data_IF_608057344447
#
_entry.id   IF_608057344447
#
_cell.length_a   1.000
_cell.length_b   1.000
_cell.length_c   1.000
_cell.angle_alpha   90.00
_cell.angle_beta   90.00
_cell.angle_gamma   90.00
#
_symmetry.space_group_name_H-M   'P 1'
#
loop_
_entity.id
_entity.type
_entity.pdbx_description
1 polymer ?
#
# COMPACT_ATOMS: atom_id res chain seq x y z
N UNK A 1 -42.60 -28.34 -26.32
CA UNK A 1 -41.97 -26.88 -26.06
C UNK A 1 -42.38 -26.48 -25.19
N UNK A 2 -41.66 -26.57 -24.64
CA UNK A 2 -41.50 -25.99 -22.71
C UNK A 2 -40.25 -25.05 -23.19
N UNK A 3 -40.73 -24.30 -22.01
CA UNK A 3 -39.31 -23.05 -21.82
C UNK A 3 -38.72 -23.35 -20.64
N UNK A 4 -37.76 -22.88 -20.55
CA UNK A 4 -36.34 -23.03 -19.87
C UNK A 4 -36.19 -22.25 -18.44
N UNK A 5 -37.04 -22.17 -17.48
CA UNK A 5 -36.89 -21.25 -16.03
C UNK A 5 -35.47 -20.96 -15.92
N UNK A 6 -34.85 -19.95 -16.40
CA UNK A 6 -33.50 -19.50 -15.73
C UNK A 6 -34.09 -18.64 -14.49
N UNK A 7 -33.35 -19.59 -13.35
CA UNK A 7 -33.46 -18.95 -11.84
C UNK A 7 -32.38 -18.00 -11.43
N UNK A 8 -32.48 -16.81 -11.41
CA UNK A 8 -32.14 -15.91 -11.22
C UNK A 8 -31.67 -16.33 -9.71
N UNK A 9 -30.57 -15.96 -8.97
CA UNK A 9 -30.08 -16.32 -7.43
C UNK A 9 -30.16 -14.57 -6.95
N UNK A 10 -30.57 -14.35 -5.80
CA UNK A 10 -30.59 -12.91 -5.35
C UNK A 10 -29.32 -12.69 -5.15
N UNK A 11 -28.46 -11.45 -6.02
CA UNK A 11 -27.60 -10.94 -5.13
C UNK A 11 -27.55 -10.09 -3.89
N UNK A 12 -27.15 -10.87 -2.83
CA UNK A 12 -26.92 -10.57 -1.40
C UNK A 12 -25.71 -9.25 -1.31
N UNK A 13 -26.39 -8.36 -1.01
CA UNK A 13 -25.57 -7.25 -0.27
C UNK A 13 -25.13 -7.27 0.70
N UNK A 14 -24.22 -7.46 1.30
CA UNK A 14 -23.17 -7.58 2.32
C UNK A 14 -23.50 -5.87 2.33
N UNK A 15 -24.10 -5.45 3.30
CA UNK A 15 -24.10 -4.29 4.09
C UNK A 15 -22.58 -4.35 5.01
N UNK A 16 -21.96 -3.81 4.07
CA UNK A 16 -20.40 -3.04 5.07
C UNK A 16 -21.23 -1.98 6.16
N UNK A 17 -20.85 -2.15 7.46
CA UNK A 17 -21.38 -0.99 8.61
C UNK A 17 -19.84 -0.53 8.78
N UNK A 18 -20.56 0.95 8.48
CA UNK A 18 -19.02 1.83 8.83
C UNK A 18 -19.46 2.14 10.12
N UNK A 19 -17.82 1.85 10.51
CA UNK A 19 -17.58 1.97 12.01
C UNK A 19 -17.56 3.59 12.17
N UNK A 20 -18.38 3.84 13.08
CA UNK A 20 -18.28 5.30 13.33
C UNK A 20 -18.45 4.65 15.09
N UNK A 21 -17.33 5.01 15.59
CA UNK A 21 -17.07 5.09 16.75
C UNK A 21 -18.15 6.03 17.81
N UNK A 22 -18.65 6.15 18.92
CA UNK A 22 -18.96 7.42 19.50
C UNK A 22 -17.65 8.05 20.23
N UNK A 23 -18.16 9.54 20.18
CA UNK A 23 -17.32 9.95 21.30
C UNK A 23 -17.34 9.61 22.95
N UNK A 24 -16.09 9.12 22.83
CA UNK A 24 -16.01 9.42 24.65
C UNK A 24 -14.69 10.32 25.22
N UNK A 25 -15.21 11.43 25.69
CA UNK A 25 -13.97 12.02 26.47
C UNK A 25 -13.01 11.32 27.19
N UNK A 26 -11.67 11.83 27.44
CA UNK A 26 -10.81 11.97 28.21
C UNK A 26 -9.34 11.11 28.25
N UNK A 27 -8.46 12.00 28.41
CA UNK A 27 -7.00 11.18 28.39
C UNK A 27 -6.14 11.53 27.28
N UNK A 28 -5.22 12.28 27.21
CA UNK A 28 -3.87 12.41 26.06
C UNK A 28 -2.82 10.99 27.20
N UNK A 29 -2.78 10.26 26.60
CA UNK A 29 -1.77 9.12 27.18
C UNK A 29 -1.90 8.33 26.04
N UNK A 30 -0.10 8.37 25.42
CA UNK A 30 0.30 7.77 24.01
C UNK A 30 -0.40 6.65 23.57
N UNK A 31 -1.29 6.52 23.10
CA UNK A 31 -1.63 5.09 23.15
C UNK A 31 -1.44 4.83 21.69
N UNK A 32 -1.30 3.55 21.44
CA UNK A 32 -1.13 3.01 20.02
C UNK A 32 -2.52 3.14 19.61
N UNK A 33 -2.67 3.16 18.13
CA UNK A 33 -3.48 3.65 17.26
C UNK A 33 -4.54 2.19 17.02
N UNK A 34 -5.57 2.43 17.21
CA UNK A 34 -6.91 1.29 16.87
C UNK A 34 -6.91 0.14 16.58
N UNK A 35 -5.55 0.29 15.31
CA UNK A 35 -5.51 -0.94 14.28
C UNK A 35 -4.14 -0.97 14.98
N UNK A 36 -3.69 -0.88 15.77
CA UNK A 36 -2.20 -1.73 16.56
C UNK A 36 -2.77 -2.46 17.77
N UNK A 37 -3.43 -2.75 18.14
CA UNK A 37 -4.14 -3.87 19.22
C UNK A 37 -3.90 -4.72 18.39
N UNK A 38 -2.62 -5.88 19.45
CA UNK A 38 -2.06 -7.09 19.19
C UNK A 38 -3.56 -8.00 19.64
N UNK A 39 -4.65 -7.50 19.80
CA UNK A 39 -5.83 -8.42 19.76
C UNK A 39 -6.59 -8.86 18.84
N UNK A 40 -6.05 -10.15 18.20
CA UNK A 40 -6.18 -11.36 17.32
C UNK A 40 -7.25 -10.57 16.55
N UNK A 41 -8.23 -9.75 16.35
CA UNK A 41 -9.41 -9.99 15.81
C UNK A 41 -9.56 -8.91 14.54
N UNK A 42 -8.95 -7.76 14.44
CA UNK A 42 -8.66 -7.26 13.05
C UNK A 42 -7.65 -6.52 12.48
N UNK A 43 -6.84 -7.06 11.71
CA UNK A 43 -5.61 -6.85 11.31
C UNK A 43 -6.15 -6.00 10.03
N UNK A 44 -5.82 -4.86 9.55
CA UNK A 44 -6.65 -4.32 7.75
C UNK A 44 -5.64 -4.97 6.90
N UNK A 45 -4.53 -5.16 7.18
CA UNK A 45 -3.61 -5.74 6.54
C UNK A 45 -3.79 -7.41 6.23
N UNK A 46 -4.67 -8.21 6.67
CA UNK A 46 -4.38 -9.43 6.80
C UNK A 46 -4.60 -10.18 5.26
N UNK A 47 -4.16 -11.38 4.77
CA UNK A 47 -4.06 -12.03 3.55
C UNK A 47 -5.51 -12.22 3.27
N UNK A 48 -6.25 -12.58 4.00
CA UNK A 48 -7.92 -12.13 3.48
C UNK A 48 -8.35 -10.71 2.95
N UNK A 49 -7.54 -9.84 3.66
CA UNK A 49 -8.37 -8.69 2.94
C UNK A 49 -7.29 -7.97 1.66
N UNK A 50 -5.37 -9.03 1.46
CA UNK A 50 -5.05 -8.36 0.60
C UNK A 50 -5.49 -9.42 -0.37
N UNK A 51 -6.68 -10.30 -0.34
CA UNK A 51 -6.89 -11.52 -1.32
C UNK A 51 -8.18 -10.04 -1.96
N UNK A 52 -8.80 -10.09 -1.44
CA UNK A 52 -10.08 -9.11 -1.54
C UNK A 52 -9.46 -7.95 -2.41
N UNK A 53 -8.54 -6.92 -2.36
CA UNK A 53 -7.87 -6.33 -2.45
C UNK A 53 -7.33 -6.28 -4.15
N UNK A 54 -7.12 -7.62 -4.12
CA UNK A 54 -5.91 -7.92 -5.87
C UNK A 54 -7.30 -8.21 -6.48
N UNK A 55 -8.64 -8.86 -5.98
CA UNK A 55 -9.57 -9.27 -6.75
C UNK A 55 -11.01 -8.42 -7.01
N UNK A 56 -10.43 -7.28 -6.45
CA UNK A 56 -10.96 -5.61 -6.84
C UNK A 56 -12.24 -5.97 -5.74
N UNK A 57 -12.75 -6.87 -4.83
CA UNK A 57 -13.53 -6.78 -4.01
C UNK A 57 -13.59 -5.48 -2.96
N UNK A 58 -12.72 -4.57 -2.46
CA UNK A 58 -12.73 -3.62 -2.07
C UNK A 58 -12.11 -2.54 -3.28
N UNK A 59 -12.85 -1.42 -2.95
CA UNK A 59 -13.04 -0.10 -3.89
C UNK A 59 -11.64 0.59 -4.19
N UNK A 60 -11.76 1.07 -4.93
CA UNK A 60 -10.53 1.37 -5.04
C UNK A 60 -10.01 2.90 -3.98
N UNK A 61 -10.89 4.20 -3.89
CA UNK A 61 -10.71 4.71 -2.49
C UNK A 61 -9.94 4.09 -1.73
N UNK A 62 -10.95 2.81 -0.98
CA UNK A 62 -10.37 2.12 0.44
C UNK A 62 -9.08 1.31 0.34
N UNK A 63 -8.53 1.19 -0.11
CA UNK A 63 -6.93 0.76 -0.87
C UNK A 63 -6.14 2.40 -1.05
N UNK A 64 -6.59 3.23 -1.53
CA UNK A 64 -6.08 4.16 -1.22
C UNK A 64 -6.03 4.54 0.17
N UNK A 65 -6.97 4.47 1.14
CA UNK A 65 -7.26 5.43 2.54
C UNK A 65 -6.26 3.93 2.94
N UNK A 66 -6.74 2.84 2.86
CA UNK A 66 -5.36 2.07 3.35
C UNK A 66 -3.62 2.10 3.44
N UNK A 67 -3.49 2.44 2.02
CA UNK A 67 -1.96 2.86 1.82
C UNK A 67 -1.36 3.90 2.69
N UNK A 68 -2.63 5.10 2.36
CA UNK A 68 -2.03 6.55 3.10
C UNK A 68 -2.04 6.28 4.46
N UNK A 69 -3.03 5.34 5.34
CA UNK A 69 -2.63 5.21 6.97
C UNK A 69 -1.29 4.67 6.88
N UNK A 70 -1.23 3.44 6.39
CA UNK A 70 0.16 2.97 6.55
C UNK A 70 1.55 4.08 6.26
N UNK A 71 1.11 4.66 4.95
CA UNK A 71 2.59 5.89 4.82
C UNK A 71 2.39 6.54 6.40
N UNK A 72 1.40 6.94 6.73
CA UNK A 72 1.63 7.94 7.97
C UNK A 72 0.56 9.06 7.59
N UNK A 73 -0.20 9.32 6.92
CA UNK A 73 -1.16 10.13 6.46
C UNK A 73 -2.40 10.17 7.56
N UNK A 74 -2.52 11.26 8.28
CA UNK A 74 -3.73 11.39 8.88
C UNK A 74 -5.15 11.64 8.77
N UNK A 75 -6.23 11.07 8.91
CA UNK A 75 -7.27 11.66 8.42
C UNK A 75 -8.46 12.63 9.73
N UNK A 76 -8.50 13.42 8.68
CA UNK A 76 -9.78 14.29 10.35
C UNK A 76 -10.72 14.18 9.54
N UNK A 77 -11.87 14.60 10.19
CA UNK A 77 -13.39 15.10 10.20
C UNK A 77 -13.49 16.56 9.90
N UNK A 78 -13.78 17.11 8.81
CA UNK A 78 -14.17 18.29 9.24
C UNK A 78 -15.42 18.94 8.15
N UNK A 79 -16.79 19.60 9.57
CA UNK A 79 -17.71 19.33 9.20
C UNK A 79 -17.97 21.09 8.84
N UNK A 80 -18.53 21.01 7.83
CA UNK A 80 -19.36 22.19 7.10
C UNK A 80 -20.05 22.89 7.67
N UNK A 81 -19.78 24.09 8.24
CA UNK A 81 -21.08 24.62 8.88
C UNK A 81 -22.06 25.28 8.41
N UNK A 82 -22.34 25.45 7.25
CA UNK A 82 -23.95 25.85 6.58
C UNK A 82 -23.84 24.18 6.12
N UNK A 83 -23.58 23.55 5.55
CA UNK A 83 -23.97 22.43 5.18
C UNK A 83 -24.11 20.99 6.16
N UNK A 84 -23.92 21.14 7.06
CA UNK A 84 -23.65 20.40 8.21
C UNK A 84 -23.14 18.79 7.63
N UNK A 85 -22.37 19.16 6.36
CA UNK A 85 -21.92 17.65 5.69
C UNK A 85 -20.61 17.66 6.68
N UNK A 86 -20.29 16.40 6.81
CA UNK A 86 -18.88 15.72 7.58
C UNK A 86 -17.73 15.47 5.99
N UNK A 87 -16.71 16.27 5.64
CA UNK A 87 -15.55 15.81 4.72
C UNK A 87 -14.46 15.27 5.58
N UNK A 88 -14.18 14.01 4.52
CA UNK A 88 -12.98 13.43 5.51
C UNK A 88 -11.48 14.07 4.47
N UNK A 89 -11.15 14.67 5.59
CA UNK A 89 -9.53 15.50 5.28
C UNK A 89 -7.90 14.87 5.43
N UNK A 90 -7.24 14.19 4.73
CA UNK A 90 -6.57 13.38 5.11
C UNK A 90 -5.04 14.09 4.56
N UNK A 91 -4.23 14.38 5.98
CA UNK A 91 -3.04 15.51 5.69
C UNK A 91 -1.73 14.91 6.23
N UNK A 92 -0.46 15.05 5.69
CA UNK A 92 0.73 14.66 5.96
C UNK A 92 0.94 14.62 7.64
N UNK A 93 1.29 13.67 8.23
CA UNK A 93 2.14 14.03 9.65
C UNK A 93 3.16 13.54 9.68
N UNK A 94 3.45 13.82 10.57
CA UNK A 94 4.92 13.47 11.24
C UNK A 94 5.79 11.97 11.23
N UNK A 95 4.89 11.13 11.14
CA UNK A 95 4.95 9.40 10.85
C UNK A 95 5.21 9.62 9.20
N UNK A 96 5.19 10.30 8.53
CA UNK A 96 5.39 10.16 7.15
C UNK A 96 6.63 10.36 6.82
N UNK A 97 7.48 9.37 6.09
CA UNK A 97 8.98 9.51 5.79
C UNK A 97 9.58 11.03 4.78
N UNK A 98 10.09 11.75 5.27
CA UNK A 98 10.06 13.27 5.08
C UNK A 98 10.70 13.27 3.46
N UNK A 99 11.18 12.10 2.63
CA UNK A 99 11.26 12.58 1.03
C UNK A 99 10.00 12.01 0.61
N UNK A 100 8.93 11.41 1.29
CA UNK A 100 8.00 11.02 0.43
C UNK A 100 6.85 12.38 0.62
N UNK A 101 6.88 12.84 2.34
CA UNK A 101 6.13 14.06 2.53
C UNK A 101 6.37 15.23 1.67
N UNK A 102 7.85 15.72 1.41
CA UNK A 102 8.23 16.27 0.40
C UNK A 102 7.63 16.31 -0.99
N UNK A 103 7.64 15.10 -1.69
CA UNK A 103 6.89 14.72 -2.52
C UNK A 103 5.44 14.56 -3.22
N UNK A 104 4.70 14.29 -2.30
CA UNK A 104 3.26 14.24 -1.58
C UNK A 104 3.03 14.53 -0.69
N UNK A 105 2.76 16.04 -0.81
CA UNK A 105 2.42 16.85 0.58
C UNK A 105 0.67 16.58 1.02
N UNK A 106 -0.01 16.10 -0.24
CA UNK A 106 -1.45 15.37 -0.13
C UNK A 106 -1.28 14.01 -0.29
N UNK A 107 -2.00 13.13 0.08
CA UNK A 107 -2.20 12.09 -0.33
C UNK A 107 -2.23 11.62 -1.99
N UNK A 108 -1.25 10.93 -2.48
CA UNK A 108 -1.10 10.59 -3.65
C UNK A 108 -2.26 9.32 -3.77
N UNK A 109 -3.15 9.75 -5.26
CA UNK A 109 -3.53 8.31 -5.91
C UNK A 109 -2.70 7.32 -6.28
N UNK A 110 -2.82 5.98 -5.93
CA UNK A 110 -1.75 4.92 -6.00
C UNK A 110 -2.38 3.87 -6.95
N UNK A 111 -3.32 4.30 -6.95
CA UNK A 111 -4.45 3.37 -7.69
C UNK A 111 -5.20 3.34 -9.41
N UNK A 112 -5.30 4.93 -8.85
CA UNK A 112 -6.43 5.19 -10.69
C UNK A 112 -7.94 5.12 -10.36
N UNK A 113 -8.10 5.88 -9.66
CA UNK A 113 -9.22 5.76 -9.19
C UNK A 113 -10.41 5.60 -9.83
N UNK A 114 -10.39 7.11 -11.04
CA UNK A 114 -10.87 7.30 -12.03
C UNK A 114 -10.80 6.64 -13.45
N UNK A 115 -9.75 5.67 -13.47
CA UNK A 115 -9.13 4.95 -14.26
C UNK A 115 -9.04 5.33 -15.22
N UNK A 116 -8.74 6.39 -15.33
CA UNK A 116 -8.14 7.61 -16.84
C UNK A 116 -6.81 7.12 -17.21
N UNK A 117 -6.53 6.70 -18.22
CA UNK A 117 -4.94 7.04 -18.82
C UNK A 117 -4.61 7.76 -19.69
N UNK A 118 -5.05 8.87 -19.45
CA UNK A 118 -4.24 9.95 -20.63
C UNK A 118 -3.25 10.55 -19.50
N UNK A 119 -2.25 10.85 -20.32
CA UNK A 119 -1.07 11.43 -19.51
C UNK A 119 -1.28 12.58 -18.43
N UNK A 120 -2.12 13.63 -18.33
CA UNK A 120 -1.76 14.56 -17.37
C UNK A 120 -3.00 13.68 -16.10
N UNK A 121 -3.37 12.85 -15.85
CA UNK A 121 -4.25 12.33 -15.14
C UNK A 121 -3.42 10.88 -14.67
N UNK A 122 -2.93 10.22 -15.54
CA UNK A 122 -2.33 8.91 -15.40
C UNK A 122 -0.71 9.08 -14.57
N UNK A 123 -0.24 10.02 -14.99
CA UNK A 123 0.84 9.71 -14.43
C UNK A 123 1.20 10.43 -13.04
N UNK A 124 0.81 11.28 -12.41
CA UNK A 124 1.10 11.51 -10.77
C UNK A 124 0.24 10.06 -10.46
N UNK A 125 -0.14 9.25 -10.74
CA UNK A 125 -1.02 7.68 -10.51
C UNK A 125 0.47 6.98 -10.31
N UNK A 126 1.59 7.13 -11.71
CA UNK A 126 1.79 6.13 -12.18
C UNK A 126 3.37 6.25 -11.31
N UNK A 127 3.34 7.60 -11.00
CA UNK A 127 4.57 8.01 -10.07
C UNK A 127 4.84 7.49 -8.36
N UNK A 128 3.50 7.74 -8.02
CA UNK A 128 3.33 7.38 -6.70
C UNK A 128 3.13 6.21 -6.29
N UNK A 129 2.89 4.93 -7.53
CA UNK A 129 2.55 3.88 -7.43
C UNK A 129 4.19 3.42 -7.65
N UNK A 130 4.70 3.48 -8.09
CA UNK A 130 6.49 3.20 -8.67
C UNK A 130 7.08 3.72 -7.45
N UNK A 131 6.88 4.69 -7.09
CA UNK A 131 7.78 5.21 -5.64
C UNK A 131 7.42 4.37 -4.06
N UNK A 132 6.36 3.47 -4.38
CA UNK A 132 5.86 2.73 -3.76
C UNK A 132 6.65 1.41 -4.23
N UNK A 133 6.46 1.04 -5.04
CA UNK A 133 7.44 -0.05 -5.78
C UNK A 133 8.44 -0.40 -4.90
N UNK A 134 8.91 1.14 -5.57
CA UNK A 134 10.65 1.14 -4.95
C UNK A 134 10.94 1.12 -3.88
N UNK A 135 10.29 1.56 -2.88
CA UNK A 135 10.87 1.27 -1.65
C UNK A 135 10.65 -0.12 -1.01
N UNK A 136 9.99 -1.55 -1.85
CA UNK A 136 9.70 -2.44 -1.26
C UNK A 136 11.37 -2.99 -1.73
N UNK A 137 11.99 -3.76 -0.42
CA UNK A 137 13.16 -4.76 -0.32
C UNK A 137 13.34 -5.52 -1.76
N UNK A 138 14.44 -6.11 -2.36
CA UNK A 138 14.64 -6.77 -3.02
C UNK A 138 14.03 -8.19 -2.91
N UNK A 139 13.81 -8.68 -1.51
CA UNK A 139 13.68 -9.73 -0.88
C UNK A 139 11.59 -9.70 -0.58
N UNK A 140 11.04 -8.78 -0.93
CA UNK A 140 9.82 -9.03 -1.05
C UNK A 140 8.90 -8.87 -2.25
N UNK A 141 9.60 -8.51 -3.00
CA UNK A 141 9.33 -8.03 -4.26
C UNK A 141 8.32 -9.36 -4.91
N UNK A 142 8.24 -10.44 -4.25
CA UNK A 142 7.08 -11.53 -4.54
C UNK A 142 6.25 -11.91 -3.34
N UNK A 143 6.83 -11.12 -2.44
CA UNK A 143 6.08 -11.19 -1.00
C UNK A 143 4.43 -11.55 -1.38
N UNK A 144 3.71 -10.45 -1.80
CA UNK A 144 2.64 -10.82 -1.74
C UNK A 144 2.27 -12.20 -2.48
N UNK A 145 2.69 -13.01 -3.73
CA UNK A 145 2.60 -14.10 -3.90
C UNK A 145 2.58 -14.74 -3.12
N UNK A 146 3.79 -14.84 -2.67
CA UNK A 146 4.34 -16.14 -1.18
C UNK A 146 2.84 -15.86 0.06
N UNK A 147 2.64 -15.02 0.04
CA UNK A 147 1.47 -14.83 1.02
C UNK A 147 -0.05 -15.37 0.63
N UNK A 148 -0.03 -14.38 -0.97
CA UNK A 148 -1.64 -15.53 -0.94
C UNK A 148 -1.71 -16.47 -1.93
N UNK A 149 -0.47 -17.25 -2.16
CA UNK A 149 -0.30 -18.86 -2.67
C UNK A 149 -1.44 -19.76 -1.39
N UNK A 150 -1.55 -20.12 0.02
CA UNK A 150 -2.11 -20.63 0.46
C UNK A 150 -4.02 -20.68 0.20
N UNK A 151 -3.69 -19.45 0.14
CA UNK A 151 -5.37 -18.69 -0.30
C UNK A 151 -5.68 -19.04 -1.72
N UNK A 152 -5.04 -19.64 -2.58
CA UNK A 152 -5.46 -19.79 -4.16
C UNK A 152 -4.88 -19.19 -5.05
N UNK A 153 -4.25 -18.42 -4.92
CA UNK A 153 -3.92 -16.82 -5.64
C UNK A 153 -2.51 -17.16 -6.21
N UNK A 154 -2.74 -17.19 -7.59
CA UNK A 154 -1.31 -17.60 -8.29
C UNK A 154 -1.12 -16.20 -9.27
N UNK A 155 -1.57 -15.47 -9.01
CA UNK A 155 -0.84 -14.42 -9.72
C UNK A 155 -1.82 -13.65 -10.63
N UNK A 156 -2.21 -12.73 -11.42
CA UNK A 156 -2.57 -12.03 -12.56
C UNK A 156 -2.28 -12.63 -13.75
N UNK A 157 -3.23 -13.45 -14.60
CA UNK A 157 -3.43 -13.49 -16.15
C UNK A 157 -2.71 -12.82 -16.94
N UNK A 158 -1.98 -12.50 -17.96
CA UNK A 158 -1.58 -11.43 -18.83
C UNK A 158 -2.65 -10.86 -19.88
N UNK A 159 -3.69 -12.45 -19.69
CA UNK A 159 -4.61 -11.68 -20.19
C UNK A 159 -5.46 -10.81 -19.64
N UNK A 160 -6.56 -9.60 -20.32
CA UNK A 160 -7.36 -8.75 -19.42
C UNK A 160 -6.39 -8.08 -18.35
N UNK A 161 -5.02 -8.15 -18.35
CA UNK A 161 -4.85 -7.41 -17.29
C UNK A 161 -4.32 -5.88 -17.54
N UNK A 162 -5.50 -4.91 -16.45
CA UNK A 162 -5.25 -3.57 -16.46
C UNK A 162 -4.44 -3.10 -15.70
N UNK A 163 -3.56 -1.68 -16.20
CA UNK A 163 -2.95 -0.73 -15.18
C UNK A 163 -3.69 -0.71 -13.78
N UNK A 164 -5.04 -0.85 -13.60
CA UNK A 164 -5.57 -0.70 -12.16
C UNK A 164 -5.28 -2.42 -11.36
N UNK A 165 -5.13 -2.87 -12.19
CA UNK A 165 -5.21 -4.48 -11.44
C UNK A 165 -3.61 -4.69 -10.86
N UNK A 166 -2.70 -4.12 -12.17
CA UNK A 166 -1.01 -3.88 -11.52
C UNK A 166 -0.82 -3.19 -10.55
N UNK A 167 -1.61 -1.72 -10.52
CA UNK A 167 -1.33 -1.59 -9.23
C UNK A 167 -1.53 -1.46 -8.00
N UNK A 168 -2.83 -2.29 -7.75
CA UNK A 168 -3.37 -2.96 -6.77
C UNK A 168 -2.55 -3.67 -6.17
N UNK A 169 -1.99 -4.90 -7.29
CA UNK A 169 -0.79 -6.26 -6.56
C UNK A 169 0.21 -5.36 -6.14
N UNK A 170 0.87 -3.93 -7.11
CA UNK A 170 1.98 -3.34 -6.41
C UNK A 170 1.22 -3.05 -4.91
N UNK A 171 0.27 -2.40 -4.50
CA UNK A 171 -0.12 -1.36 -3.28
C UNK A 171 -0.01 -2.83 -2.53
N UNK A 172 -0.54 -4.17 -2.50
CA UNK A 172 -0.48 -4.76 -1.79
C UNK A 172 0.44 -5.76 -1.66
N UNK A 173 1.57 -5.70 -2.10
CA UNK A 173 3.01 -6.22 -2.31
C UNK A 173 3.42 -5.12 -0.98
N UNK A 174 3.26 -3.84 -1.55
CA UNK A 174 3.69 -2.72 -0.63
C UNK A 174 3.26 -3.18 1.06
N UNK A 175 1.73 -3.56 0.98
CA UNK A 175 1.17 -3.77 2.35
C UNK A 175 1.93 -4.80 2.71
N UNK A 176 2.30 -5.42 2.24
CA UNK A 176 3.20 -7.00 2.58
C UNK A 176 4.49 -6.65 3.29
N UNK A 177 5.10 -6.00 2.82
CA UNK A 177 6.17 -5.81 3.16
C UNK A 177 6.16 -4.42 4.01
N UNK A 178 5.57 -3.43 4.35
CA UNK A 178 5.04 -2.50 5.27
C UNK A 178 4.67 -3.02 6.64
N UNK A 179 3.76 -4.48 6.41
CA UNK A 179 3.34 -5.35 7.82
C UNK A 179 4.65 -6.25 8.40
N UNK A 180 5.25 -6.54 7.38
CA UNK A 180 6.14 -6.97 7.64
C UNK A 180 7.78 -6.76 8.22
N UNK A 181 7.97 -5.41 7.45
CA UNK A 181 8.87 -4.69 8.25
C UNK A 181 9.34 -3.08 8.86
N UNK A 182 8.34 -2.29 8.38
CA UNK A 182 7.86 -1.12 9.06
C UNK A 182 6.56 -0.69 9.94
N UNK A 183 5.94 -2.14 10.35
CA UNK A 183 4.75 -1.21 11.31
C UNK A 183 5.57 -1.47 12.59
N UNK A 184 4.97 -0.23 12.83
CA UNK A 184 5.39 -0.12 14.80
C UNK A 184 7.11 -0.01 14.98
N UNK A 185 7.90 0.39 13.49
CA UNK A 185 9.25 1.10 13.82
C UNK A 185 9.25 2.20 13.57
N UNK A 186 9.88 2.78 13.92
CA UNK A 186 10.50 4.33 14.70
C UNK A 186 11.25 4.74 13.23
N UNK A 187 10.94 5.98 12.61
CA UNK A 187 11.68 6.46 11.55
C UNK A 187 12.72 6.16 11.57
N UNK A 188 13.75 7.09 12.82
CA UNK A 188 14.98 7.00 13.24
C UNK A 188 15.67 5.34 12.90
N UNK A 189 14.60 4.42 13.35
CA UNK A 189 15.22 2.89 13.02
C UNK A 189 15.29 2.61 11.38
N UNK A 190 14.16 3.24 11.27
CA UNK A 190 13.84 2.76 9.20
C UNK A 190 15.08 3.39 8.59
N UNK A 191 15.61 4.69 9.16
CA UNK A 191 16.38 5.58 8.51
C UNK A 191 18.11 4.81 8.41
N UNK A 192 18.20 4.31 9.92
CA UNK A 192 19.21 3.72 10.43
C UNK A 192 19.33 2.25 9.28
N UNK A 193 18.73 1.56 9.38
CA UNK A 193 18.87 -0.01 8.03
C UNK A 193 18.84 0.52 7.18
N UNK A 194 17.85 1.67 6.87
CA UNK A 194 18.11 2.02 5.17
C UNK A 194 19.79 2.41 4.76
N UNK A 195 20.49 2.84 5.65
CA UNK A 195 22.21 3.52 5.51
C UNK A 195 22.76 2.25 5.33
N UNK A 196 22.90 1.58 6.38
CA UNK A 196 23.57 -0.02 7.13
C UNK A 196 23.16 -0.99 5.44
N UNK A 197 22.06 -1.12 4.51
CA UNK A 197 21.72 -1.70 3.53
C UNK A 197 22.39 -0.98 2.28
N UNK A 198 22.51 0.66 2.12
CA UNK A 198 23.36 1.30 1.29
C UNK A 198 24.81 0.72 1.32
N UNK A 199 25.37 0.81 2.79
CA UNK A 199 26.64 0.44 2.78
C UNK A 199 27.03 -0.62 2.43
N UNK A 200 26.28 -1.89 2.46
CA UNK A 200 26.61 -3.48 2.74
C UNK A 200 26.79 -3.32 0.92
N UNK A 201 25.78 -2.54 0.49
CA UNK A 201 25.86 -2.78 -1.25
C UNK A 201 26.88 -2.36 -1.96
N UNK A 202 27.43 -1.15 -1.12
CA UNK A 202 28.81 -0.88 -1.79
C UNK A 202 29.91 -1.63 -1.63
N UNK A 203 29.98 -2.02 0.03
CA UNK A 203 30.96 -2.89 0.04
C UNK A 203 31.31 -3.70 -0.81
N UNK A 204 29.51 -4.78 -1.32
CA UNK A 204 29.78 -5.75 -2.22
C UNK A 204 29.90 -5.33 -3.55
N UNK A 205 29.66 -3.96 -3.74
CA UNK A 205 30.04 -3.90 -5.34
C UNK A 205 31.60 -3.70 -5.47
N UNK A 206 32.41 -3.18 -4.31
CA UNK A 206 33.67 -2.82 -4.66
C UNK A 206 34.77 -4.21 -4.39
N UNK A 207 34.32 -5.23 -4.10
CA UNK A 207 34.66 -6.61 -4.30
C UNK A 207 34.08 -7.09 -5.47
N UNK A 208 33.34 -7.26 -5.95
CA UNK A 208 33.12 -7.50 -7.18
C UNK A 208 33.63 -7.15 -8.37
N UNK A 209 34.74 -6.00 -8.21
CA UNK A 209 35.41 -5.05 -9.53
C UNK A 209 36.50 -6.26 -9.62
N UNK A 210 36.56 -6.61 -10.95
CA UNK A 210 37.72 -7.43 -10.74
C UNK A 210 39.01 -6.34 -10.69
N UNK A 211 40.06 -6.83 -9.93
CA UNK A 211 41.56 -6.67 -10.13
C UNK A 211 41.60 -6.86 -11.28
N UNK A 212 41.40 -5.57 -12.44
CA UNK A 212 42.03 -5.82 -14.00
C UNK A 212 43.48 -5.73 -14.13
N UNK A 213 43.53 -6.53 -14.90
CA UNK A 213 44.64 -6.80 -15.80
C UNK A 213 45.93 -5.50 -16.09
N UNK A 214 47.05 -6.40 -15.36
CA UNK A 214 48.60 -5.69 -15.67
C UNK A 214 48.39 -5.64 -17.25
N UNK A 215 48.60 -4.73 -17.77
CA UNK A 215 49.29 -4.81 -19.22
C UNK A 215 50.69 -4.70 -19.34
N UNK A 216 50.99 -6.12 -20.09
CA UNK A 216 51.50 -6.57 -20.58
C UNK A 216 52.27 -5.58 -21.78
N UNK A 217 52.78 -5.29 -21.22
CA UNK A 217 54.19 -4.50 -22.53
C UNK A 217 54.57 -5.14 -23.36
N UNK A 218 54.40 -5.27 -24.34
CA UNK A 218 54.67 -5.93 -25.44
C UNK A 218 55.95 -4.97 -25.92
N UNK A 219 56.92 -5.51 -26.47
CA UNK A 219 58.49 -4.79 -26.68
C UNK A 219 58.22 -5.32 -28.01
#
# INVERSE_FOLDING_TARGET
MSPSFHRNKPFVKKRFRSFCSPSGRDGFSGGAEPWESNDGEFDPIRNEVLLQLVQSEISDEEVNKLVWRCLGYEMTIELDPETLTATEMWRVSEKVFPNWAKRFPEPPDVIGVTRKYYPEIDQPVKEACASLTRSVSSEYKNGLKEQLKPLGWKGFKMEGLTPNMTRRAQAANWLVYYRSELRGVPIEELKRRRELRRLKEIEEGEEKKPTGGSAQSVV
#
